data_IF_407816469609
#
_entry.id   IF_407816469609
#
_cell.length_a   1.000
_cell.length_b   1.000
_cell.length_c   1.000
_cell.angle_alpha   90.00
_cell.angle_beta   90.00
_cell.angle_gamma   90.00
#
_symmetry.space_group_name_H-M   'P 1'
#
loop_
_entity.id
_entity.type
_entity.pdbx_description
1 polymer ?
#
# COMPACT_ATOMS: atom_id res chain seq x y z
N UNK A 1 0.99 -22.43 -1.39
CA UNK A 1 0.46 -21.35 -1.73
C UNK A 1 0.71 -21.10 -2.87
N UNK A 2 0.12 -20.35 -4.07
CA UNK A 2 1.10 -19.30 -4.81
C UNK A 2 1.29 -18.05 -4.54
N UNK A 3 1.93 -17.60 -5.15
CA UNK A 3 3.08 -16.01 -4.85
C UNK A 3 3.66 -15.77 -6.46
N UNK A 4 3.35 -14.29 -6.47
CA UNK A 4 4.76 -13.80 -7.63
C UNK A 4 5.64 -13.14 -6.81
N UNK A 5 6.72 -13.97 -6.99
CA UNK A 5 8.20 -13.62 -6.58
C UNK A 5 9.76 -13.08 -7.42
N UNK A 6 10.25 -12.46 -7.10
CA UNK A 6 11.56 -12.38 -7.67
C UNK A 6 12.04 -13.31 -7.64
N UNK A 7 12.97 -13.27 -9.11
CA UNK A 7 13.76 -14.73 -9.31
C UNK A 7 15.24 -14.40 -8.92
N UNK A 8 15.99 -15.51 -8.73
CA UNK A 8 17.02 -15.44 -8.22
C UNK A 8 17.95 -14.72 -9.02
N UNK A 9 17.72 -14.69 -10.03
CA UNK A 9 18.64 -13.87 -11.07
C UNK A 9 17.63 -12.61 -11.25
N UNK A 10 17.88 -11.37 -11.04
CA UNK A 10 17.49 -10.14 -10.96
C UNK A 10 17.00 -9.26 -11.96
N UNK A 11 15.97 -9.56 -13.49
CA UNK A 11 16.29 -9.02 -14.14
C UNK A 11 15.02 -8.13 -14.75
N UNK A 12 14.00 -7.57 -13.72
CA UNK A 12 12.91 -7.28 -13.96
C UNK A 12 11.79 -8.37 -14.13
N UNK A 13 12.02 -9.21 -14.42
CA UNK A 13 10.89 -10.27 -14.04
C UNK A 13 10.57 -10.75 -13.03
N UNK A 14 9.30 -11.31 -13.08
CA UNK A 14 8.83 -12.09 -12.00
C UNK A 14 8.25 -13.41 -12.53
N UNK A 15 8.52 -14.47 -11.21
CA UNK A 15 7.58 -15.85 -11.31
C UNK A 15 6.54 -15.89 -10.52
N UNK A 16 5.58 -16.53 -11.20
CA UNK A 16 4.61 -17.34 -10.25
C UNK A 16 5.21 -19.12 -9.83
N UNK A 17 5.20 -19.00 -8.92
CA UNK A 17 5.48 -20.42 -7.85
C UNK A 17 4.84 -20.79 -6.51
N UNK A 18 5.00 -21.94 -6.30
CA UNK A 18 4.73 -22.48 -5.40
C UNK A 18 5.44 -22.51 -3.69
N UNK A 19 4.92 -21.48 -2.78
CA UNK A 19 5.48 -21.20 -1.62
C UNK A 19 4.78 -22.03 -0.23
N UNK A 20 5.75 -21.55 0.69
CA UNK A 20 5.22 -22.21 2.18
C UNK A 20 4.19 -20.91 2.92
N UNK A 21 2.87 -21.59 3.07
CA UNK A 21 2.13 -20.40 3.65
C UNK A 21 3.44 -19.79 5.33
N UNK A 22 3.16 -18.39 5.31
CA UNK A 22 3.72 -18.02 6.73
C UNK A 22 3.47 -18.50 7.95
N UNK A 23 4.16 -18.81 8.78
CA UNK A 23 4.23 -19.27 10.22
C UNK A 23 3.41 -17.62 11.00
N UNK A 24 1.97 -17.55 11.65
CA UNK A 24 2.06 -16.52 12.45
C UNK A 24 2.68 -16.13 13.82
N UNK A 25 3.51 -14.96 14.16
CA UNK A 25 4.28 -14.76 14.81
C UNK A 25 3.67 -13.63 16.05
N UNK A 26 4.50 -13.40 17.22
CA UNK A 26 4.06 -12.23 18.07
C UNK A 26 3.58 -11.29 17.30
N UNK A 27 2.37 -10.23 17.22
CA UNK A 27 1.40 -9.23 16.75
C UNK A 27 1.52 -8.97 15.62
N UNK A 28 1.35 -10.78 15.01
CA UNK A 28 0.83 -10.93 13.78
C UNK A 28 -0.28 -11.20 13.32
N UNK A 29 -0.93 -10.89 12.17
CA UNK A 29 -1.94 -11.33 11.65
C UNK A 29 -1.55 -12.18 10.39
N UNK A 30 -2.69 -13.46 9.95
CA UNK A 30 -2.28 -13.84 8.81
C UNK A 30 -3.52 -13.51 7.95
N UNK A 31 -3.31 -13.21 6.94
CA UNK A 31 -4.46 -12.80 6.28
C UNK A 31 -4.50 -13.38 4.58
N UNK A 32 -5.66 -14.05 4.14
CA UNK A 32 -5.97 -14.67 3.48
C UNK A 32 -6.46 -13.55 1.86
N UNK A 33 -5.99 -13.42 0.99
CA UNK A 33 -5.54 -12.42 -0.15
C UNK A 33 -7.05 -12.74 -0.93
N UNK A 34 -7.70 -11.10 -1.18
CA UNK A 34 -8.81 -11.28 -2.04
C UNK A 34 -8.21 -10.42 -2.98
N UNK A 35 -7.63 -9.75 -2.93
CA UNK A 35 -7.16 -8.69 -4.09
C UNK A 35 -5.97 -8.04 -3.92
N UNK A 36 -4.69 -7.72 -4.52
CA UNK A 36 -4.17 -6.79 -4.85
C UNK A 36 -3.63 -6.18 -5.66
N UNK A 37 -3.55 -4.87 -5.39
CA UNK A 37 -3.28 -4.39 -6.59
C UNK A 37 -1.53 -4.10 -7.46
N UNK A 38 -1.14 -3.17 -8.18
CA UNK A 38 0.10 -3.41 -8.84
C UNK A 38 0.47 -1.91 -8.75
N UNK A 39 1.33 -1.74 -8.00
CA UNK A 39 2.40 -0.32 -8.38
C UNK A 39 3.46 -0.53 -9.13
N UNK A 40 3.26 0.51 -9.91
CA UNK A 40 4.84 0.86 -10.18
C UNK A 40 6.09 0.56 -9.18
N UNK A 41 6.45 0.69 -7.97
CA UNK A 41 7.25 0.30 -7.17
C UNK A 41 7.74 -1.24 -7.17
N UNK A 42 6.46 -2.00 -7.48
CA UNK A 42 6.34 -3.49 -7.72
C UNK A 42 7.66 -3.66 -8.89
N UNK A 43 7.49 -3.03 -9.63
CA UNK A 43 7.94 -3.24 -10.88
C UNK A 43 9.55 -2.60 -10.62
N UNK A 44 9.75 -1.39 -9.81
CA UNK A 44 10.86 -1.37 -9.35
C UNK A 44 12.21 -2.39 -8.55
N UNK A 45 10.96 -2.49 -7.69
CA UNK A 45 11.72 -3.85 -6.45
C UNK A 45 11.95 -5.38 -7.49
N UNK A 46 11.25 -5.38 -8.27
CA UNK A 46 11.49 -6.87 -9.43
C UNK A 46 13.26 -6.63 -10.04
N UNK A 47 12.88 -5.12 -10.79
CA UNK A 47 13.83 -4.56 -11.24
C UNK A 47 15.66 -4.57 -10.64
N UNK A 48 15.29 -4.68 -9.39
CA UNK A 48 16.15 -4.29 -8.13
C UNK A 48 16.84 -2.66 -8.13
N UNK A 49 16.05 -2.08 -8.24
CA UNK A 49 16.11 -0.16 -7.87
C UNK A 49 16.89 -0.06 -6.86
N UNK A 50 15.92 -0.99 -5.97
CA UNK A 50 16.46 -0.56 -4.52
C UNK A 50 17.20 -1.44 -3.83
N UNK A 51 17.34 -2.37 -4.68
CA UNK A 51 18.39 -3.34 -4.29
C UNK A 51 18.14 -4.99 -4.58
N UNK A 52 18.64 -5.60 -4.70
CA UNK A 52 18.35 -7.31 -5.52
C UNK A 52 17.62 -7.81 -3.65
N UNK A 53 16.86 -8.20 -3.94
CA UNK A 53 15.68 -9.16 -3.03
C UNK A 53 15.20 -10.22 -3.74
N UNK A 54 16.08 -11.21 -4.39
CA UNK A 54 15.73 -12.58 -4.83
C UNK A 54 14.76 -13.72 -3.55
N UNK A 55 13.79 -14.36 -4.39
CA UNK A 55 13.08 -14.69 -3.15
C UNK A 55 11.81 -14.24 -3.06
N UNK A 56 11.57 -13.00 -2.68
CA UNK A 56 11.12 -12.02 -2.29
C UNK A 56 9.48 -12.27 -3.17
N UNK A 57 8.43 -12.00 -2.20
CA UNK A 57 7.20 -11.74 -2.53
C UNK A 57 6.71 -10.53 -2.71
N UNK A 58 6.42 -10.46 -4.30
CA UNK A 58 5.90 -8.64 -4.32
C UNK A 58 4.48 -8.27 -3.90
N UNK A 59 4.06 -6.74 -3.67
CA UNK A 59 3.16 -6.22 -3.49
C UNK A 59 2.85 -5.56 -2.38
N UNK A 60 2.16 -4.83 -1.94
CA UNK A 60 2.01 -3.74 -0.60
C UNK A 60 0.80 -2.72 -1.43
N UNK A 61 -0.18 -3.32 -2.09
CA UNK A 61 -1.59 -2.84 -1.95
C UNK A 61 -2.84 -3.81 -1.86
N UNK A 62 -2.79 -5.04 -0.58
CA UNK A 62 -2.92 -6.30 -0.21
C UNK A 62 -4.54 -5.98 0.21
N UNK A 63 -5.94 -6.43 0.34
CA UNK A 63 -7.34 -6.18 0.86
C UNK A 63 -7.07 -7.95 1.18
N UNK A 64 -8.12 -8.82 2.57
CA UNK A 64 -8.10 -9.70 2.59
C UNK A 64 -8.82 -9.90 3.83
N UNK A 65 -8.95 -10.78 3.91
CA UNK A 65 -9.68 -11.31 5.56
C UNK A 65 -8.41 -12.13 6.21
N UNK A 66 -8.27 -11.45 7.91
CA UNK A 66 -7.35 -12.01 9.03
C UNK A 66 -8.49 -13.63 8.83
N UNK A 67 -7.75 -14.79 8.73
CA UNK A 67 -7.90 -15.98 9.04
C UNK A 67 -7.15 -16.43 10.25
N UNK A 68 -6.36 -15.71 10.97
CA UNK A 68 -5.51 -16.46 12.19
C UNK A 68 -4.27 -15.11 12.97
N UNK A 69 -5.31 -14.77 14.19
CA UNK A 69 -4.19 -13.95 14.81
C UNK A 69 -3.00 -14.53 15.76
N UNK A 70 -1.75 -13.83 16.13
CA UNK A 70 -0.80 -14.37 16.93
C UNK A 70 -0.96 -14.00 18.24
N UNK A 71 -0.11 -14.06 19.37
CA UNK A 71 0.02 -14.07 20.33
C UNK A 71 0.07 -12.16 20.67
N UNK A 72 -0.51 -12.03 21.33
CA UNK A 72 -0.62 -10.06 21.79
C UNK A 72 -1.56 -9.41 20.91
N UNK A 73 -2.23 -9.85 19.66
CA UNK A 73 -3.01 -9.47 19.00
C UNK A 73 -4.45 -9.10 19.42
N UNK A 74 -4.67 -7.75 20.05
CA UNK A 74 -5.74 -7.24 20.63
C UNK A 74 -6.75 -6.51 19.44
N UNK A 75 -6.10 -5.76 18.18
CA UNK A 75 -7.18 -5.09 17.33
C UNK A 75 -7.71 -5.60 16.17
N UNK A 76 -7.42 -6.94 15.75
CA UNK A 76 -7.87 -8.06 14.86
C UNK A 76 -8.22 -9.12 15.39
N UNK A 77 -8.84 -9.88 14.49
CA UNK A 77 -9.69 -11.05 15.01
C UNK A 77 -9.90 -11.59 13.54
N UNK A 78 -10.41 -13.36 13.49
CA UNK A 78 -10.85 -13.67 12.68
C UNK A 78 -12.08 -13.03 11.96
N UNK A 79 -11.69 -12.51 10.79
CA UNK A 79 -13.10 -12.41 10.06
C UNK A 79 -12.94 -11.20 9.36
N UNK A 80 -11.80 -10.35 10.08
CA UNK A 80 -12.26 -9.09 9.97
C UNK A 80 -11.35 -8.95 8.48
N UNK A 81 -11.60 -7.24 7.72
CA UNK A 81 -11.37 -6.94 6.07
C UNK A 81 -10.14 -6.34 6.51
N UNK A 82 -9.25 -6.29 6.21
CA UNK A 82 -7.83 -5.81 6.49
C UNK A 82 -7.17 -5.34 5.10
N UNK A 83 -6.37 -3.82 5.19
CA UNK A 83 -5.48 -3.46 4.17
C UNK A 83 -3.89 -4.06 4.32
N UNK A 84 -3.16 -4.62 3.32
CA UNK A 84 -1.56 -4.75 3.13
C UNK A 84 -1.11 -3.43 2.66
N UNK A 85 -0.40 -2.75 3.34
CA UNK A 85 0.17 -1.49 2.90
C UNK A 85 1.47 -1.53 2.56
N UNK A 86 2.38 -0.71 1.88
CA UNK A 86 3.72 -0.32 1.83
C UNK A 86 4.27 -0.80 3.69
N UNK A 87 4.25 0.12 4.51
CA UNK A 87 4.22 0.40 5.40
C UNK A 87 4.32 -0.98 6.22
N UNK A 88 5.22 -2.04 6.56
CA UNK A 88 4.89 -3.02 7.19
C UNK A 88 5.34 -2.77 9.09
N UNK A 89 6.15 -2.48 9.70
CA UNK A 89 6.57 -1.83 10.87
C UNK A 89 8.04 -1.20 10.45
N UNK A 90 7.44 -0.49 12.09
CA UNK A 90 8.81 0.44 12.59
C UNK A 90 9.39 0.18 13.63
N UNK A 91 10.76 0.40 14.07
CA UNK A 91 10.91 -0.14 15.12
C UNK A 91 10.35 0.32 16.59
N UNK A 92 9.63 0.73 16.53
CA UNK A 92 9.06 1.73 18.01
C UNK A 92 9.61 2.09 18.93
N UNK A 93 10.99 2.20 18.77
CA UNK A 93 11.65 3.22 19.54
C UNK A 93 12.39 4.62 19.37
N UNK A 94 12.49 5.17 17.70
CA UNK A 94 13.51 6.01 17.41
C UNK A 94 12.29 7.22 17.43
N UNK A 95 13.05 8.13 17.25
CA UNK A 95 12.65 9.60 17.34
C UNK A 95 11.75 9.11 16.53
N UNK A 96 11.80 8.64 15.66
CA UNK A 96 10.61 8.81 13.66
C UNK A 96 9.14 7.73 14.75
N UNK A 97 9.37 6.77 15.14
CA UNK A 97 8.10 6.39 15.59
C UNK A 97 7.77 6.52 17.10
N UNK A 98 8.57 6.62 18.28
CA UNK A 98 8.36 7.88 19.41
C UNK A 98 7.29 9.12 19.09
N UNK A 99 6.89 9.59 17.65
CA UNK A 99 6.79 11.30 17.66
C UNK A 99 5.71 10.85 16.47
N UNK A 100 5.00 9.70 16.39
CA UNK A 100 4.30 9.24 15.07
C UNK A 100 4.25 9.46 13.48
N UNK A 101 5.68 9.14 13.35
CA UNK A 101 6.22 9.19 11.99
C UNK A 101 7.04 8.29 11.72
N UNK A 102 6.67 6.88 12.13
CA UNK A 102 6.84 5.43 11.77
C UNK A 102 7.86 5.58 10.33
N UNK A 103 7.04 5.81 9.57
CA UNK A 103 6.94 5.72 7.92
C UNK A 103 8.72 6.55 7.69
N UNK A 104 9.54 7.02 8.82
CA UNK A 104 10.64 7.77 8.73
C UNK A 104 11.48 6.97 9.51
N UNK A 105 10.97 5.70 9.92
CA UNK A 105 11.87 4.78 10.94
C UNK A 105 13.08 4.21 10.02
N UNK A 106 14.64 4.46 10.33
CA UNK A 106 15.48 3.73 9.89
C UNK A 106 15.43 2.62 9.76
N UNK A 107 14.66 1.89 10.47
CA UNK A 107 14.89 0.10 10.19
C UNK A 107 13.81 -0.08 10.05
N UNK A 108 12.71 0.85 9.31
CA UNK A 108 11.00 0.43 8.42
C UNK A 108 11.78 -1.02 7.82
N UNK A 109 10.55 -1.79 8.16
CA UNK A 109 10.01 -2.91 7.16
C UNK A 109 9.04 -2.71 6.05
N UNK A 110 8.91 -2.83 5.31
CA UNK A 110 8.08 -2.69 3.53
C UNK A 110 8.11 -3.59 3.18
N UNK A 111 6.34 -4.21 3.02
CA UNK A 111 6.06 -4.82 2.16
C UNK A 111 6.27 -5.24 0.81
N UNK A 112 6.63 -6.33 0.56
CA UNK A 112 6.71 -6.53 -0.91
C UNK A 112 8.27 -6.21 -1.52
N UNK A 113 9.24 -5.83 -0.30
CA UNK A 113 10.47 -4.97 -0.67
C UNK A 113 11.28 -5.63 0.59
N UNK A 114 11.26 -5.44 2.02
CA UNK A 114 12.14 -5.55 2.41
C UNK A 114 11.68 -7.08 3.95
N UNK A 115 10.15 -7.44 3.17
CA UNK A 115 9.36 -8.53 3.82
C UNK A 115 8.41 -9.12 3.37
N UNK A 116 7.91 -10.11 2.75
CA UNK A 116 7.31 -10.80 2.01
C UNK A 116 5.89 -9.56 1.40
N UNK A 117 5.31 -9.79 0.38
CA UNK A 117 4.33 -8.78 0.27
C UNK A 117 3.40 -9.65 0.03
N UNK A 118 2.26 -8.86 -0.66
CA UNK A 118 0.53 -9.33 -0.87
C UNK A 118 0.22 -9.95 -2.19
N UNK A 119 1.45 -9.97 -2.89
CA UNK A 119 0.92 -10.76 -4.15
C UNK A 119 1.12 -11.99 -3.93
N UNK A 120 0.13 -12.67 -3.17
CA UNK A 120 0.47 -13.79 -3.07
C UNK A 120 -1.34 -14.97 -2.59
N UNK A 121 -1.78 -15.71 -1.99
CA UNK A 121 -2.78 -16.27 -1.68
C UNK A 121 -3.04 -16.15 -0.11
N UNK A 122 -1.84 -15.85 0.47
CA UNK A 122 -1.89 -15.36 2.10
C UNK A 122 -0.36 -14.70 2.41
N UNK A 123 -0.23 -13.64 3.29
CA UNK A 123 0.73 -12.77 3.45
C UNK A 123 0.10 -12.23 5.13
N UNK A 124 1.65 -12.25 5.73
CA UNK A 124 1.51 -11.17 6.81
C UNK A 124 0.99 -10.19 7.02
N UNK A 125 0.77 -9.35 8.05
CA UNK A 125 0.95 -8.54 8.26
C UNK A 125 1.00 -8.14 10.40
N UNK A 126 1.55 -6.50 10.39
CA UNK A 126 1.93 -6.36 11.82
C UNK A 126 0.38 -5.66 11.98
N UNK A 127 -0.22 -6.26 13.28
CA UNK A 127 -2.01 -5.88 13.55
C UNK A 127 -2.19 -4.74 13.85
N UNK A 128 -1.21 -3.96 14.49
CA UNK A 128 -1.15 -2.70 14.64
C UNK A 128 -1.33 -1.79 13.79
N UNK A 129 -0.42 -2.07 12.57
CA UNK A 129 -0.48 -0.87 11.45
C UNK A 129 -1.24 -1.33 10.45
N UNK A 130 -2.41 -2.82 10.38
CA UNK A 130 -3.27 -2.84 9.60
C UNK A 130 -4.31 -2.11 9.86
N UNK A 131 -5.19 -1.41 8.82
CA UNK A 131 -6.24 -0.96 8.46
C UNK A 131 -7.31 -2.20 8.50
N UNK A 132 -8.49 -1.76 9.65
CA UNK A 132 -9.79 -2.48 8.48
C UNK A 132 -10.87 -1.70 7.21
N UNK A 133 -10.88 -3.02 6.34
CA UNK A 133 -11.73 -1.89 5.56
C UNK A 133 -12.76 -1.91 5.87
N UNK A 134 -13.33 -0.60 5.56
CA UNK A 134 -14.73 -0.03 5.97
C UNK A 134 -15.67 -1.10 5.11
N UNK A 135 -17.21 -0.99 5.62
CA UNK A 135 -18.21 -2.14 5.13
C UNK A 135 -18.74 -1.38 4.39
N UNK A 136 -18.84 -2.11 3.65
CA UNK A 136 -19.11 -1.73 2.11
C UNK A 136 -18.52 -0.79 0.76
N UNK A 137 -17.52 -1.05 1.06
CA UNK A 137 -15.91 -0.71 0.44
C UNK A 137 -15.64 -1.98 -0.25
N UNK A 138 -15.56 -1.70 -1.77
CA UNK A 138 -14.93 -2.97 -3.10
C UNK A 138 -13.99 -3.19 -2.42
N UNK A 139 -13.37 -4.41 -2.40
CA UNK A 139 -12.24 -4.81 -2.35
C UNK A 139 -11.34 -4.54 -3.08
N UNK A 140 -11.64 -4.78 -4.34
CA UNK A 140 -10.52 -4.29 -5.53
C UNK A 140 -10.57 -2.75 -5.62
N UNK A 141 -11.35 -1.93 -5.19
CA UNK A 141 -11.24 -0.52 -5.18
C UNK A 141 -10.71 -0.33 -4.32
N UNK A 142 -10.88 -0.92 -2.61
CA UNK A 142 -10.12 -0.11 -1.79
C UNK A 142 -8.33 -0.77 -1.93
N UNK A 143 -8.40 -1.23 -3.10
CA UNK A 143 -6.79 -1.93 -2.70
C UNK A 143 -5.51 -0.92 -3.55
N UNK A 144 -5.92 0.08 -3.90
CA UNK A 144 -5.31 1.04 -4.94
C UNK A 144 -5.03 2.25 -3.74
N UNK A 145 -5.89 2.17 -2.91
CA UNK A 145 -5.97 3.39 -1.63
C UNK A 145 -5.05 3.68 -0.71
N UNK A 146 -4.80 2.09 -0.86
CA UNK A 146 -3.88 1.38 0.39
C UNK A 146 -2.05 1.44 0.17
N UNK A 147 -1.58 2.26 -1.29
CA UNK A 147 -0.93 3.18 -1.67
C UNK A 147 -1.04 4.46 -2.38
N UNK A 148 -1.71 4.41 -3.64
CA UNK A 148 -1.73 5.73 -4.15
C UNK A 148 -2.43 6.68 -3.49
N UNK A 149 -3.77 6.10 -2.63
CA UNK A 149 -4.71 6.70 -2.15
C UNK A 149 -4.15 7.40 -1.00
N UNK A 150 -3.07 6.43 0.19
CA UNK A 150 -2.74 6.86 1.30
C UNK A 150 -1.96 7.88 0.71
N UNK A 151 -1.25 7.70 -0.44
CA UNK A 151 -0.04 8.56 -0.91
C UNK A 151 -0.28 10.04 -0.82
N UNK A 152 -1.46 10.22 -1.81
CA UNK A 152 -2.13 11.10 -2.45
C UNK A 152 -2.76 12.28 -1.61
N UNK A 153 -3.43 11.68 -0.39
CA UNK A 153 -4.16 11.99 0.55
C UNK A 153 -2.69 12.92 1.88
N UNK A 154 -1.76 11.95 1.74
CA UNK A 154 -0.62 12.57 2.81
C UNK A 154 -0.01 13.58 2.44
N UNK A 155 0.39 13.66 0.89
CA UNK A 155 0.97 14.61 0.30
C UNK A 155 0.13 15.94 0.35
N UNK A 156 -1.13 16.15 0.08
CA UNK A 156 -1.89 16.84 0.29
C UNK A 156 -2.50 17.90 1.24
N UNK A 157 -2.83 16.95 2.39
CA UNK A 157 -2.01 17.18 4.12
C UNK A 157 -1.20 18.17 4.34
N UNK A 158 -0.27 17.32 3.75
CA UNK A 158 1.27 17.92 4.35
C UNK A 158 1.54 19.37 3.20
N UNK A 159 0.55 19.66 2.13
CA UNK A 159 0.79 21.07 1.32
C UNK A 159 -0.07 22.44 2.19
N UNK A 160 -1.21 21.94 3.15
CA UNK A 160 -1.61 22.67 3.91
C UNK A 160 -2.91 23.32 2.82
N UNK A 161 -3.39 22.97 2.28
CA UNK A 161 -4.31 23.59 1.49
C UNK A 161 -5.33 23.93 2.20
N UNK A 162 -6.08 24.57 2.22
CA UNK A 162 -7.36 25.24 2.59
C UNK A 162 -8.78 25.29 1.59
N UNK A 163 -9.49 24.86 2.22
CA UNK A 163 -10.74 25.05 1.39
C UNK A 163 -10.80 26.59 0.91
N UNK A 164 -11.23 26.13 -0.67
CA UNK A 164 -10.83 27.52 -1.76
C UNK A 164 -9.41 27.96 -2.02
N UNK A 165 -8.52 27.46 -1.87
CA UNK A 165 -7.24 27.55 -2.34
C UNK A 165 -7.29 26.64 -3.67
N UNK A 166 -6.05 27.19 -4.53
CA UNK A 166 -6.05 26.30 -5.90
C UNK A 166 -4.85 25.59 -5.40
N UNK A 167 -5.16 24.14 -5.91
CA UNK A 167 -3.78 22.69 -5.82
C UNK A 167 -3.47 22.88 -7.39
N UNK A 168 -2.46 22.42 -7.68
CA UNK A 168 -1.75 22.30 -8.86
C UNK A 168 -1.10 20.53 -8.97
N UNK A 169 -2.16 19.83 -9.58
CA UNK A 169 -1.61 18.65 -9.46
C UNK A 169 -0.87 18.07 -11.47
N UNK A 170 0.56 18.07 -11.03
CA UNK A 170 1.24 17.09 -12.36
C UNK A 170 1.03 16.25 -12.23
N UNK A 171 0.54 15.16 -13.71
CA UNK A 171 0.07 13.86 -13.81
C UNK A 171 -1.09 13.26 -13.03
N UNK A 172 -1.59 13.14 -14.34
CA UNK A 172 -3.48 13.15 -13.89
C UNK A 172 -3.05 10.95 -13.94
N UNK A 173 -2.20 10.77 -13.85
CA UNK A 173 -2.33 9.29 -14.05
C UNK A 173 -2.96 8.39 -12.74
N UNK A 174 -2.84 7.68 -12.27
CA UNK A 174 -3.46 6.77 -10.81
C UNK A 174 -3.38 7.69 -9.66
N UNK A 175 -1.78 8.30 -9.44
CA UNK A 175 -1.95 8.75 -7.88
C UNK A 175 -2.79 10.14 -7.93
N UNK A 176 -2.39 11.07 -9.74
CA UNK A 176 -3.28 11.83 -10.17
C UNK A 176 -3.99 12.22 -9.66
N UNK A 177 -5.31 11.43 -10.57
CA UNK A 177 -6.35 11.13 -10.18
C UNK A 177 -6.92 11.35 -8.95
N UNK A 178 -6.56 10.40 -7.80
CA UNK A 178 -6.92 10.50 -6.58
C UNK A 178 -6.53 11.77 -5.75
N UNK A 179 -5.77 12.20 -6.24
CA UNK A 179 -5.17 13.24 -5.99
C UNK A 179 -6.43 14.76 -6.14
N UNK A 180 -7.02 14.34 -7.27
CA UNK A 180 -8.01 15.46 -7.52
C UNK A 180 -9.27 15.44 -7.09
N UNK A 181 -9.17 13.97 -6.89
CA UNK A 181 -10.51 13.42 -5.99
C UNK A 181 -10.43 14.10 -4.67
N UNK A 182 -9.45 13.97 -4.11
CA UNK A 182 -9.19 13.50 -2.73
C UNK A 182 -9.20 15.90 -2.30
N UNK A 183 -8.55 16.32 -3.46
CA UNK A 183 -8.04 17.65 -3.19
C UNK A 183 -9.41 18.24 -3.01
N UNK A 184 -10.70 17.90 -3.82
CA UNK A 184 -11.63 18.72 -4.49
C UNK A 184 -12.43 18.06 -3.34
N UNK A 185 -12.95 16.84 -3.11
CA UNK A 185 -13.91 16.63 -2.45
C UNK A 185 -13.78 16.13 -1.19
N UNK A 186 -12.27 16.28 -0.63
CA UNK A 186 -11.94 16.15 1.05
C UNK A 186 -11.42 17.34 1.16
N UNK A 187 -10.43 18.35 0.96
CA UNK A 187 -9.87 19.04 1.12
C UNK A 187 -10.87 20.37 0.52
N UNK A 188 -11.69 20.08 -0.19
CA UNK A 188 -11.93 21.95 -0.74
C UNK A 188 -11.57 22.69 -1.80
N UNK A 189 -10.36 22.12 -2.22
CA UNK A 189 -9.68 22.94 -2.87
C UNK A 189 -10.17 23.21 -4.47
N UNK A 190 -9.68 23.76 -5.17
CA UNK A 190 -9.83 24.21 -6.57
C UNK A 190 -8.51 23.66 -6.89
N UNK A 191 -9.05 22.47 -8.04
CA UNK A 191 -7.66 21.96 -8.26
C UNK A 191 -7.41 22.19 -10.01
N UNK A 192 -6.41 22.53 -10.30
CA UNK A 192 -5.58 22.38 -11.74
C UNK A 192 -4.96 21.14 -12.20
N UNK A 193 -5.10 20.37 -12.86
CA UNK A 193 -4.80 18.88 -13.17
C UNK A 193 -3.98 19.13 -14.59
N UNK A 194 -2.90 19.29 -14.81
CA UNK A 194 -1.80 19.27 -16.09
C UNK A 194 -1.17 17.70 -16.14
N UNK A 195 -1.10 17.20 -17.46
CA UNK A 195 -0.52 16.10 -17.87
C UNK A 195 -0.62 15.85 -19.34
N UNK A 196 0.17 15.63 -19.71
CA UNK A 196 0.76 15.40 -21.13
C UNK A 196 -0.49 14.48 -21.95
N UNK A 197 -1.34 13.94 -21.89
CA UNK A 197 -2.50 12.73 -22.44
C UNK A 197 -3.95 13.24 -22.10
N UNK A 198 -4.41 13.78 -23.06
CA UNK A 198 -5.28 14.50 -22.90
C UNK A 198 -7.05 13.28 -22.56
N UNK A 199 -6.58 12.35 -22.91
CA UNK A 199 -7.65 10.72 -22.14
C UNK A 199 -7.71 10.79 -20.58
N UNK A 200 -6.18 10.89 -20.03
CA UNK A 200 -5.95 11.09 -18.68
C UNK A 200 -6.68 12.77 -17.87
N UNK A 201 -6.74 13.94 -18.55
CA UNK A 201 -7.44 15.02 -18.47
C UNK A 201 -8.89 15.14 -18.58
N UNK A 202 -9.30 14.44 -19.61
CA UNK A 202 -10.31 14.24 -19.17
C UNK A 202 -11.11 13.32 -18.32
N UNK A 203 -10.50 11.83 -17.87
CA UNK A 203 -11.21 11.35 -16.48
C UNK A 203 -10.60 12.20 -15.20
N UNK A 204 -9.70 13.05 -15.30
CA UNK A 204 -9.91 13.82 -14.15
C UNK A 204 -10.83 15.03 -14.13
N UNK A 205 -11.22 15.48 -15.41
CA UNK A 205 -12.22 16.27 -15.33
C UNK A 205 -13.85 15.71 -14.81
N UNK A 206 -13.54 14.51 -15.24
CA UNK A 206 -15.10 13.78 -14.80
C UNK A 206 -15.58 13.20 -13.22
N UNK A 207 -14.15 13.51 -12.05
CA UNK A 207 -14.07 13.20 -10.92
C UNK A 207 -14.16 14.62 -10.21
#
# INVERSE_FOLDING_TARGET
MKAVVVPEHVDGSVVVTDVLVPEVGHGQALVKLEYSGVCHTDLHVAAGDFGEVPGRILGHEGIGIVTEVGEGVESLKPGDRVSIAWFFQGCGHCEYCTSGRETLCRTVKNAGYTVDGAMSEYALVTADYAVKVPEGLDAAQASSITCAGVTTYKAIKESQVRPGQWLVAYGAGGLGNLAVQYAKKVFGAKVIAVDINDDKLQLAAET
#
